data_IF_195827732725
#
_entry.id   IF_195827732725
#
_cell.length_a   1.000
_cell.length_b   1.000
_cell.length_c   1.000
_cell.angle_alpha   90.00
_cell.angle_beta   90.00
_cell.angle_gamma   90.00
#
_symmetry.space_group_name_H-M   'P 1'
#
loop_
_entity.id
_entity.type
_entity.pdbx_description
1 polymer ?
#
# COMPACT_ATOMS: atom_id res chain seq x y z
N UNK A 1 -33.27 17.30 -23.54
CA UNK A 1 -31.87 17.51 -23.82
C UNK A 1 -31.50 16.49 -22.79
N UNK A 2 -30.84 15.95 -23.49
CA UNK A 2 -30.30 14.16 -23.31
C UNK A 2 -28.64 15.22 -22.81
N UNK A 3 -28.31 14.50 -21.20
CA UNK A 3 -27.19 14.77 -20.71
C UNK A 3 -26.70 13.16 -20.83
N UNK A 4 -25.84 13.29 -22.04
CA UNK A 4 -24.91 11.84 -21.88
C UNK A 4 -24.18 11.31 -20.93
N UNK A 5 -23.94 10.45 -20.44
CA UNK A 5 -23.43 9.89 -19.05
C UNK A 5 -21.58 10.53 -19.53
N UNK A 6 -21.51 10.91 -17.94
CA UNK A 6 -20.55 11.63 -17.37
C UNK A 6 -19.00 10.49 -17.39
N UNK A 7 -18.12 10.66 -18.20
CA UNK A 7 -17.25 9.52 -18.35
C UNK A 7 -16.32 9.75 -17.08
N UNK A 8 -16.97 8.91 -15.95
CA UNK A 8 -16.47 8.52 -14.79
C UNK A 8 -14.43 7.75 -14.99
N UNK A 9 -13.76 8.95 -14.82
CA UNK A 9 -11.99 8.81 -14.91
C UNK A 9 -11.23 8.06 -14.25
N UNK A 10 -12.19 7.49 -13.45
CA UNK A 10 -11.12 7.05 -11.76
C UNK A 10 -12.16 5.26 -12.17
N UNK A 11 -11.28 4.47 -12.50
CA UNK A 11 -11.38 3.17 -12.45
C UNK A 11 -10.58 2.54 -12.32
N UNK A 12 -10.49 0.91 -11.41
CA UNK A 12 -9.30 -0.15 -11.97
C UNK A 12 -9.61 -0.01 -13.38
N UNK A 13 -8.06 0.57 -13.94
CA UNK A 13 -8.01 -0.24 -15.41
C UNK A 13 -6.60 -0.95 -15.49
N UNK A 14 -7.06 -2.21 -15.77
CA UNK A 14 -6.25 -2.97 -16.53
C UNK A 14 -5.80 -2.79 -17.82
N UNK A 15 -4.78 -2.30 -17.71
CA UNK A 15 -4.23 -1.90 -19.70
C UNK A 15 -3.64 -2.82 -20.35
N UNK A 16 -4.37 -4.14 -21.20
CA UNK A 16 -3.35 -4.78 -21.96
C UNK A 16 -2.56 -4.54 -23.33
N UNK A 17 -1.69 -4.91 -23.11
CA UNK A 17 -0.25 -4.56 -24.35
C UNK A 17 -1.25 -4.58 -25.81
N UNK A 18 -1.71 -4.04 -26.50
CA UNK A 18 -2.07 -4.08 -27.69
C UNK A 18 -1.07 -2.82 -28.43
N UNK A 19 -0.23 -3.46 -29.11
CA UNK A 19 0.77 -2.23 -29.69
C UNK A 19 0.00 -1.83 -31.14
N UNK A 20 0.62 -0.54 -31.15
CA UNK A 20 -0.02 0.34 -32.56
C UNK A 20 0.97 1.40 -32.51
N UNK A 21 2.12 1.62 -33.40
CA UNK A 21 2.64 3.38 -33.40
C UNK A 21 2.38 3.98 -34.46
N UNK A 22 2.13 5.13 -34.01
CA UNK A 22 1.93 6.11 -34.72
C UNK A 22 3.07 7.61 -34.28
N UNK A 23 3.27 8.10 -35.52
CA UNK A 23 4.37 8.67 -35.74
C UNK A 23 3.65 10.14 -36.04
N UNK A 24 4.27 11.38 -35.41
CA UNK A 24 3.52 12.42 -35.37
C UNK A 24 5.06 13.96 -35.39
N UNK A 25 5.00 14.20 -36.33
CA UNK A 25 6.16 15.30 -36.65
C UNK A 25 6.26 16.31 -35.46
N UNK A 26 7.72 17.37 -35.84
CA UNK A 26 7.88 18.15 -35.30
C UNK A 26 7.49 19.83 -35.60
N UNK A 27 7.68 20.41 -34.72
CA UNK A 27 7.32 22.07 -35.31
C UNK A 27 8.74 22.73 -34.47
N UNK A 28 9.08 23.04 -34.73
CA UNK A 28 10.45 24.21 -34.25
C UNK A 28 9.78 25.64 -33.74
N UNK A 29 10.40 26.04 -32.68
CA UNK A 29 10.11 27.66 -32.50
C UNK A 29 11.19 28.16 -31.62
N UNK A 30 12.15 28.48 -31.66
CA UNK A 30 14.23 28.56 -30.88
C UNK A 30 13.37 30.48 -30.58
N UNK A 31 13.47 30.22 -28.80
CA UNK A 31 13.95 31.37 -28.84
C UNK A 31 15.10 31.71 -27.20
N UNK A 32 16.51 32.06 -27.07
CA UNK A 32 17.48 31.66 -26.62
C UNK A 32 17.51 32.93 -25.80
N UNK A 33 18.12 32.43 -24.42
CA UNK A 33 18.92 33.09 -23.34
C UNK A 33 18.81 32.74 -21.71
N UNK A 34 19.63 31.68 -21.34
CA UNK A 34 20.16 31.94 -19.53
C UNK A 34 20.77 30.37 -19.24
N UNK A 35 21.97 30.88 -18.79
CA UNK A 35 22.58 29.90 -18.84
C UNK A 35 22.33 29.45 -17.13
N UNK A 36 21.85 28.54 -17.18
CA UNK A 36 21.69 27.84 -15.56
C UNK A 36 21.58 26.37 -15.81
N UNK A 37 22.55 25.67 -15.26
CA UNK A 37 22.60 24.09 -15.50
C UNK A 37 22.01 23.57 -14.25
N UNK A 38 20.48 23.39 -14.56
CA UNK A 38 19.90 22.62 -13.72
C UNK A 38 19.96 21.37 -14.69
N UNK A 39 20.18 20.18 -13.44
CA UNK A 39 20.67 19.07 -13.70
C UNK A 39 19.08 18.59 -13.79
N UNK A 40 18.86 18.14 -15.24
CA UNK A 40 17.35 18.16 -15.96
C UNK A 40 16.97 16.36 -15.22
N UNK A 41 15.86 16.59 -14.10
CA UNK A 41 14.98 15.51 -13.69
C UNK A 41 14.07 14.85 -14.73
N UNK A 42 14.73 13.72 -15.68
CA UNK A 42 14.06 12.94 -16.24
C UNK A 42 12.62 12.88 -16.10
N UNK A 43 11.69 12.97 -16.33
CA UNK A 43 10.52 13.12 -16.35
C UNK A 43 9.96 11.98 -17.28
N UNK A 44 10.55 10.82 -16.83
CA UNK A 44 9.75 9.51 -17.86
C UNK A 44 8.55 9.43 -17.25
N UNK A 45 7.78 9.18 -18.75
CA UNK A 45 6.46 8.80 -18.57
C UNK A 45 6.34 7.72 -17.70
N UNK A 46 5.49 7.48 -16.01
CA UNK A 46 5.57 6.20 -15.65
C UNK A 46 3.83 5.64 -16.33
N UNK A 47 3.73 4.93 -17.12
CA UNK A 47 2.68 4.20 -17.70
C UNK A 47 1.89 3.37 -16.20
N UNK A 48 0.79 3.73 -16.44
CA UNK A 48 -0.32 3.08 -15.19
C UNK A 48 -0.21 1.46 -15.80
N UNK A 49 -0.24 0.93 -14.73
CA UNK A 49 -0.31 -0.80 -15.24
C UNK A 49 -1.71 -0.92 -15.01
N UNK A 50 -2.35 -0.89 -13.07
CA UNK A 50 -3.63 -0.64 -12.30
C UNK A 50 -3.63 0.48 -11.80
N UNK A 51 -4.63 0.31 -10.99
CA UNK A 51 -5.41 1.28 -10.38
C UNK A 51 -6.57 1.23 -9.49
N UNK A 52 -6.78 1.76 -8.21
CA UNK A 52 -8.10 1.93 -7.63
C UNK A 52 -8.41 2.92 -6.94
N UNK A 53 -9.26 4.27 -7.65
CA UNK A 53 -9.10 5.18 -6.95
C UNK A 53 -10.51 5.94 -6.08
N UNK A 54 -10.88 4.36 -5.40
CA UNK A 54 -12.04 3.95 -4.41
C UNK A 54 -13.05 4.77 -4.94
N UNK A 55 -13.68 5.25 -6.36
CA UNK A 55 -14.84 6.06 -6.51
C UNK A 55 -16.14 5.08 -6.31
N UNK A 56 -17.04 5.59 -5.73
CA UNK A 56 -18.42 5.17 -5.49
C UNK A 56 -19.11 5.59 -4.64
N UNK A 57 -20.32 5.56 -4.35
CA UNK A 57 -21.40 5.89 -3.35
C UNK A 57 -20.94 5.60 -1.90
N UNK A 58 -21.21 6.47 -1.16
CA UNK A 58 -20.77 6.38 0.44
C UNK A 58 -21.71 5.24 0.89
N UNK A 59 -20.64 4.06 2.20
CA UNK A 59 -21.30 2.80 2.12
C UNK A 59 -21.16 1.70 1.45
N UNK A 60 -21.18 2.04 0.21
CA UNK A 60 -20.72 0.88 -0.73
C UNK A 60 -19.26 -0.23 -0.33
N UNK A 61 -19.40 -1.26 -0.76
CA UNK A 61 -18.14 -2.44 -0.50
C UNK A 61 -17.56 -1.44 -1.67
N UNK A 62 -15.84 -2.15 -1.44
CA UNK A 62 -14.52 -1.91 -2.34
C UNK A 62 -15.38 -2.69 -3.10
N UNK A 63 -14.44 -2.33 -4.76
CA UNK A 63 -14.85 -3.07 -5.85
C UNK A 63 -14.40 -4.43 -5.49
N UNK A 64 -15.46 -5.24 -5.74
CA UNK A 64 -15.15 -7.06 -6.16
C UNK A 64 -14.22 -7.70 -6.50
N UNK A 65 -14.13 -6.92 -8.42
CA UNK A 65 -12.98 -7.32 -9.02
C UNK A 65 -12.03 -6.81 -8.82
N UNK A 66 -11.73 -6.57 -7.68
CA UNK A 66 -10.02 -5.82 -7.21
C UNK A 66 -9.98 -6.73 -5.76
N UNK A 67 -10.64 -6.52 -5.07
CA UNK A 67 -10.68 -6.52 -3.88
C UNK A 67 -11.12 -7.65 -3.34
N UNK A 68 -10.78 -8.80 -2.41
CA UNK A 68 -11.19 -9.87 -1.41
C UNK A 68 -11.13 -9.51 0.21
N UNK A 69 -11.47 -9.96 0.93
CA UNK A 69 -11.29 -9.83 2.12
C UNK A 69 -11.24 -11.37 2.57
N UNK A 70 -9.67 -10.93 3.49
CA UNK A 70 -9.46 -12.33 4.80
C UNK A 70 -10.50 -12.01 5.80
N UNK A 71 -10.46 -13.17 6.29
CA UNK A 71 -12.19 -13.13 7.30
C UNK A 71 -11.42 -14.11 8.29
N UNK A 72 -12.14 -13.59 9.76
CA UNK A 72 -11.90 -14.15 10.80
C UNK A 72 -10.47 -13.78 11.84
N UNK A 73 -10.46 -14.25 12.71
CA UNK A 73 -9.91 -14.25 14.03
C UNK A 73 -8.50 -15.49 14.14
N UNK A 74 -8.16 -14.93 15.60
CA UNK A 74 -6.90 -15.79 15.85
C UNK A 74 -5.34 -15.79 15.65
N UNK A 75 -5.32 -14.68 15.36
CA UNK A 75 -4.06 -13.34 15.86
C UNK A 75 -3.50 -13.54 14.94
N UNK A 76 -3.76 -13.84 13.28
CA UNK A 76 -3.23 -13.69 12.12
C UNK A 76 -1.17 -13.89 12.16
N UNK A 77 -0.84 -14.64 12.92
CA UNK A 77 0.39 -14.97 13.27
C UNK A 77 0.93 -14.19 14.40
N UNK A 78 0.36 -13.32 14.27
CA UNK A 78 1.04 -12.00 15.29
C UNK A 78 0.52 -11.54 17.04
N UNK A 79 -0.17 -12.28 16.95
CA UNK A 79 -0.85 -12.37 18.17
C UNK A 79 -2.28 -10.98 18.41
N UNK A 80 -2.51 -10.43 16.71
CA UNK A 80 -3.80 -9.60 16.79
C UNK A 80 -4.90 -9.81 17.41
N UNK A 81 -5.79 -8.78 17.54
CA UNK A 81 -6.86 -8.80 18.78
C UNK A 81 -8.18 -8.63 17.93
N UNK A 82 -8.24 -8.55 16.95
CA UNK A 82 -9.22 -7.77 16.08
C UNK A 82 -9.57 -9.32 15.32
N UNK A 83 -11.25 -9.36 14.88
CA UNK A 83 -11.81 -10.35 14.16
C UNK A 83 -11.47 -9.67 12.71
N UNK A 84 -11.00 -9.52 11.60
CA UNK A 84 -11.37 -9.00 10.18
C UNK A 84 -12.89 -9.41 9.87
N UNK A 85 -13.78 -8.80 9.02
CA UNK A 85 -14.96 -9.02 8.88
C UNK A 85 -15.06 -8.19 7.32
N UNK A 86 -16.13 -8.43 6.64
CA UNK A 86 -16.76 -7.66 5.34
C UNK A 86 -17.84 -6.84 5.55
N UNK A 87 -18.00 -6.31 6.96
CA UNK A 87 -19.00 -5.24 7.11
C UNK A 87 -18.48 -4.27 6.83
N UNK A 88 -19.59 -3.45 6.40
CA UNK A 88 -19.54 -2.43 5.96
C UNK A 88 -19.23 -1.37 7.17
N UNK A 89 -19.25 -2.13 8.19
CA UNK A 89 -18.75 -1.45 9.41
C UNK A 89 -17.42 -1.16 9.39
N UNK A 90 -16.57 -2.09 8.99
CA UNK A 90 -15.33 -2.14 8.98
C UNK A 90 -14.90 -1.75 7.38
N UNK A 91 -15.45 -1.86 6.98
CA UNK A 91 -14.55 -1.14 5.33
C UNK A 91 -16.05 -0.68 4.53
N UNK A 92 -15.95 0.19 3.70
CA UNK A 92 -16.67 1.04 2.78
C UNK A 92 -16.40 2.32 2.21
N UNK A 93 -16.52 2.23 1.28
CA UNK A 93 -16.40 3.71 0.18
C UNK A 93 -17.15 5.15 1.02
N UNK A 94 -16.25 5.56 0.91
CA UNK A 94 -17.15 7.63 2.09
C UNK A 94 -17.58 8.07 0.43
N UNK A 95 -17.89 7.99 -0.20
CA UNK A 95 -19.09 8.80 -1.81
C UNK A 95 -17.63 9.52 -1.94
N UNK A 96 -16.19 9.92 -1.45
CA UNK A 96 -15.65 11.34 -1.81
C UNK A 96 -14.32 10.86 -2.29
N UNK A 97 -14.12 9.63 -2.81
CA UNK A 97 -12.87 9.12 -3.74
C UNK A 97 -11.70 7.92 -2.44
N UNK A 98 -12.40 7.89 -1.20
CA UNK A 98 -11.73 7.11 -0.28
C UNK A 98 -12.54 5.44 0.71
N UNK A 99 -11.56 4.26 0.43
CA UNK A 99 -11.67 3.35 0.66
C UNK A 99 -11.15 3.71 2.49
N UNK A 100 -12.35 3.22 3.35
CA UNK A 100 -12.25 3.58 4.60
C UNK A 100 -12.19 2.28 5.43
N UNK A 101 -11.22 1.91 6.25
CA UNK A 101 -10.36 0.96 6.77
C UNK A 101 -10.85 1.23 7.74
N UNK A 102 -11.75 0.81 8.95
CA UNK A 102 -12.27 0.95 10.57
C UNK A 102 -11.89 0.11 11.31
N UNK A 103 -11.05 0.39 12.43
CA UNK A 103 -10.91 -0.21 13.51
C UNK A 103 -11.85 -0.16 14.59
N UNK A 104 -12.60 -0.83 15.07
CA UNK A 104 -13.15 -0.70 16.30
C UNK A 104 -13.63 -1.39 17.20
N UNK A 105 -13.75 -1.22 18.69
CA UNK A 105 -13.94 -1.80 19.84
C UNK A 105 -15.31 -1.87 20.13
N UNK A 106 -16.07 -3.29 19.97
CA UNK A 106 -17.48 -3.79 20.29
C UNK A 106 -17.82 -3.74 21.68
N UNK A 107 -18.82 -3.38 21.81
CA UNK A 107 -19.38 -3.10 22.71
C UNK A 107 -19.34 -4.13 23.76
N UNK A 108 -19.39 -5.34 23.89
CA UNK A 108 -18.77 -6.59 24.52
C UNK A 108 -17.24 -6.62 24.94
N UNK A 109 -16.21 -5.78 24.23
CA UNK A 109 -15.15 -5.40 24.39
C UNK A 109 -13.93 -6.08 23.93
N UNK A 110 -14.85 -6.91 22.45
CA UNK A 110 -14.14 -7.48 21.41
C UNK A 110 -13.58 -6.70 20.25
N UNK A 111 -12.99 -7.08 19.48
CA UNK A 111 -12.43 -5.68 18.58
C UNK A 111 -12.36 -6.48 17.07
N UNK A 112 -13.02 -5.33 15.75
CA UNK A 112 -13.34 -5.73 14.44
C UNK A 112 -12.41 -5.04 13.71
N UNK A 113 -12.32 -5.21 12.33
CA UNK A 113 -11.48 -4.82 11.32
C UNK A 113 -11.48 -5.24 10.33
N UNK A 114 -10.87 -4.55 9.28
CA UNK A 114 -10.66 -5.10 7.82
C UNK A 114 -9.39 -5.78 7.33
N UNK A 115 -8.98 -6.45 6.35
CA UNK A 115 -8.26 -7.12 5.39
C UNK A 115 -8.69 -7.14 4.28
N UNK A 116 -7.90 -6.18 3.40
CA UNK A 116 -8.80 -6.53 2.20
C UNK A 116 -6.82 -6.57 1.50
N UNK A 117 -7.77 -7.56 0.15
CA UNK A 117 -6.32 -8.36 -0.82
C UNK A 117 -6.93 -7.97 -2.10
N UNK A 118 -5.97 -8.03 -2.88
CA UNK A 118 -5.83 -8.25 -3.94
C UNK A 118 -5.89 -9.98 -4.81
N UNK A 119 -5.54 -10.53 -3.53
CA UNK A 119 -5.38 -12.08 -4.52
C UNK A 119 -6.47 -12.82 -5.57
N UNK A 120 -5.91 -13.64 -6.45
CA UNK A 120 -6.90 -14.30 -7.09
C UNK A 120 -7.56 -12.69 -8.27
N UNK A 121 -7.06 -11.89 -7.73
CA UNK A 121 -7.80 -10.69 -9.02
C UNK A 121 -6.85 -10.27 -9.45
N UNK A 122 -5.71 -9.72 -9.00
CA UNK A 122 -5.00 -8.74 -9.61
C UNK A 122 -3.43 -8.87 -8.99
N UNK A 123 -2.26 -9.17 -9.60
CA UNK A 123 -0.94 -9.16 -9.33
C UNK A 123 -0.08 -8.42 -10.03
N UNK A 124 1.13 -7.59 -9.35
CA UNK A 124 2.33 -6.95 -9.49
C UNK A 124 3.43 -7.93 -9.38
N UNK A 125 3.94 -7.66 -11.03
CA UNK A 125 5.11 -8.48 -11.05
C UNK A 125 6.52 -7.36 -11.23
N UNK A 126 7.30 -6.43 -10.34
CA UNK A 126 8.11 -5.51 -10.35
C UNK A 126 7.11 -3.95 -11.02
N UNK A 127 7.68 -2.79 -10.79
CA UNK A 127 7.03 -1.61 -11.00
C UNK A 127 7.18 -0.85 -9.64
N UNK A 128 6.36 0.33 -9.63
CA UNK A 128 6.48 1.01 -8.90
C UNK A 128 4.51 0.82 -8.04
N UNK A 129 4.83 0.58 -6.88
CA UNK A 129 3.70 -0.09 -6.01
C UNK A 129 3.48 1.14 -4.90
N UNK A 130 2.23 2.14 -4.79
CA UNK A 130 1.87 3.39 -4.20
C UNK A 130 0.64 3.25 -3.83
N UNK A 131 0.49 3.96 -2.46
CA UNK A 131 -0.42 4.34 -2.39
C UNK A 131 -0.97 5.51 -1.24
N UNK A 132 -1.80 6.14 -2.01
CA UNK A 132 -2.03 7.71 -0.41
C UNK A 132 -3.08 6.99 0.33
N UNK A 133 -2.23 7.50 1.97
CA UNK A 133 -3.09 6.84 2.77
C UNK A 133 -3.08 7.62 4.21
N UNK A 134 -4.00 8.25 5.02
CA UNK A 134 -3.86 8.75 5.80
C UNK A 134 -4.22 7.63 7.24
N UNK A 135 -2.93 7.17 7.91
CA UNK A 135 -3.33 6.59 8.84
C UNK A 135 -4.34 6.60 10.01
N UNK A 136 -4.26 5.47 11.02
CA UNK A 136 -5.25 5.51 12.57
C UNK A 136 -4.27 5.72 12.68
N UNK A 137 -4.14 6.24 14.43
CA UNK A 137 -3.46 6.62 15.82
C UNK A 137 -3.47 6.08 16.90
N UNK A 138 -2.57 5.66 17.86
CA UNK A 138 -2.52 4.98 18.86
C UNK A 138 -2.56 3.90 19.53
N UNK A 139 -2.06 3.86 20.75
CA UNK A 139 -1.86 2.69 21.42
C UNK A 139 -2.27 1.47 20.99
N UNK A 140 -1.42 0.15 20.33
CA UNK A 140 -1.90 -1.09 20.29
C UNK A 140 -2.23 -0.93 18.93
N UNK A 141 -2.70 0.10 18.20
CA UNK A 141 -2.99 0.47 16.30
C UNK A 141 -1.75 -0.36 15.65
N UNK A 142 -2.49 -0.55 14.22
CA UNK A 142 -1.11 -1.34 13.29
C UNK A 142 -1.39 -1.37 12.07
N UNK A 143 -1.95 -0.08 11.28
CA UNK A 143 -2.02 -0.10 9.93
C UNK A 143 -0.94 -0.55 9.29
N UNK A 144 -1.52 -1.45 8.05
CA UNK A 144 -0.70 -1.66 6.75
C UNK A 144 -0.94 -1.83 5.67
N UNK A 145 -0.14 -1.15 4.76
CA UNK A 145 0.03 -1.54 3.31
C UNK A 145 1.16 -2.37 2.46
N UNK A 146 0.92 -3.48 2.11
CA UNK A 146 2.00 -4.38 2.19
C UNK A 146 1.75 -5.35 0.92
N UNK A 147 2.12 -6.65 0.91
CA UNK A 147 2.43 -7.59 -0.27
C UNK A 147 2.60 -8.22 -0.07
N UNK A 148 2.40 -10.00 -0.60
CA UNK A 148 2.75 -11.07 -0.56
C UNK A 148 3.09 -11.89 -1.95
N UNK A 149 3.60 -12.80 -1.84
CA UNK A 149 3.77 -13.21 -3.07
C UNK A 149 2.57 -14.56 -3.26
N UNK A 150 2.25 -14.64 -4.44
CA UNK A 150 1.09 -15.11 -5.04
C UNK A 150 0.77 -16.64 -4.70
N UNK A 151 2.81 -17.06 -4.65
CA UNK A 151 2.72 -18.49 -4.68
C UNK A 151 2.67 -19.21 -3.07
N UNK A 152 1.68 -18.24 -2.24
CA UNK A 152 1.80 -18.28 -0.75
C UNK A 152 1.18 -19.28 -0.49
N UNK A 153 -0.16 -20.64 -1.01
CA UNK A 153 -0.72 -21.72 -1.30
C UNK A 153 0.09 -23.12 -1.24
N UNK A 154 1.32 -22.56 -2.24
CA UNK A 154 2.18 -23.71 -2.59
C UNK A 154 3.57 -23.70 -1.60
N UNK A 155 4.48 -22.48 -1.36
CA UNK A 155 5.39 -22.56 -0.90
C UNK A 155 5.35 -21.95 0.82
N UNK A 156 4.22 -21.37 1.12
CA UNK A 156 4.16 -20.78 2.44
C UNK A 156 4.87 -19.82 2.76
N UNK A 157 4.70 -19.21 3.95
CA UNK A 157 5.44 -17.92 4.53
C UNK A 157 6.11 -18.74 5.47
N UNK A 158 8.20 -17.76 5.62
CA UNK A 158 7.81 -17.10 4.45
C UNK A 158 8.82 -17.38 3.13
N UNK A 159 8.30 -18.34 2.61
CA UNK A 159 9.14 -19.25 1.23
C UNK A 159 8.37 -17.88 0.27
N UNK A 160 6.90 -17.55 0.16
CA UNK A 160 6.37 -16.77 -0.58
C UNK A 160 7.40 -15.23 -0.79
N UNK A 161 7.75 -14.67 -0.09
CA UNK A 161 8.05 -13.20 0.16
C UNK A 161 6.89 -12.76 0.76
N UNK A 162 7.59 -11.24 0.71
CA UNK A 162 7.02 -10.35 1.68
C UNK A 162 7.11 -9.19 1.79
N UNK A 163 6.36 -7.83 1.36
CA UNK A 163 7.10 -6.99 0.83
C UNK A 163 5.89 -5.43 1.05
N UNK A 164 6.94 -4.94 2.99
CA UNK A 164 5.99 -4.22 3.67
C UNK A 164 6.21 -2.93 3.47
N UNK A 165 5.24 -2.21 2.25
CA UNK A 165 5.36 -0.97 1.75
C UNK A 165 5.50 0.18 3.34
N UNK A 166 4.37 0.26 3.66
CA UNK A 166 4.27 0.89 5.12
C UNK A 166 3.55 0.05 6.40
N UNK A 167 4.59 0.27 7.06
CA UNK A 167 3.62 -0.29 8.22
C UNK A 167 3.90 1.22 9.16
N UNK A 168 2.90 1.03 10.46
CA UNK A 168 3.16 2.06 11.48
C UNK A 168 2.57 1.37 12.88
N UNK A 169 2.81 1.99 13.67
CA UNK A 169 2.75 1.10 15.26
C UNK A 169 2.57 2.37 16.10
N UNK A 170 1.03 2.53 16.11
CA UNK A 170 0.53 3.77 17.16
C UNK A 170 1.25 4.58 17.69
N UNK A 171 2.17 4.18 18.43
CA UNK A 171 2.92 4.82 19.70
C UNK A 171 4.01 5.34 19.22
N UNK A 172 4.31 5.35 18.15
CA UNK A 172 5.09 5.70 16.89
C UNK A 172 5.08 6.98 15.89
N UNK A 173 4.37 7.90 16.30
CA UNK A 173 3.05 8.55 14.99
C UNK A 173 3.85 9.23 14.39
N UNK A 174 5.11 9.38 14.58
CA UNK A 174 5.94 10.51 13.37
C UNK A 174 6.96 9.21 12.59
N UNK A 175 6.85 8.03 12.59
CA UNK A 175 7.43 7.17 12.16
C UNK A 175 6.93 6.20 11.24
N UNK A 176 7.30 5.53 9.86
CA UNK A 176 6.16 4.55 9.33
C UNK A 176 7.87 3.47 9.12
N UNK A 177 7.69 2.43 8.92
CA UNK A 177 8.54 1.33 8.85
C UNK A 177 8.19 0.50 7.48
N UNK A 178 9.23 -0.15 6.54
CA UNK A 178 9.44 -0.72 5.05
C UNK A 178 10.37 -1.72 5.73
N UNK A 179 9.97 -2.99 5.45
CA UNK A 179 10.17 -4.28 5.43
C UNK A 179 10.44 -5.36 4.60
N UNK A 180 11.16 -6.41 4.53
CA UNK A 180 11.10 -7.30 3.43
C UNK A 180 11.35 -8.68 4.59
N UNK A 181 10.52 -9.52 3.93
CA UNK A 181 10.28 -11.00 4.62
C UNK A 181 10.89 -12.23 3.63
N UNK A 182 11.82 -13.19 4.07
CA UNK A 182 12.15 -14.09 3.12
C UNK A 182 12.38 -15.34 4.42
N UNK A 183 12.96 -16.04 4.15
CA UNK A 183 13.83 -17.09 4.33
C UNK A 183 15.07 -17.12 4.97
N UNK A 184 15.29 -17.46 6.04
CA UNK A 184 16.54 -17.01 6.82
C UNK A 184 16.05 -15.01 7.24
N UNK A 185 15.17 -14.47 6.84
CA UNK A 185 14.97 -13.15 7.40
C UNK A 185 13.41 -12.63 7.62
N UNK A 186 12.97 -12.89 8.69
CA UNK A 186 11.54 -12.87 8.72
C UNK A 186 11.39 -12.62 9.96
N UNK A 187 10.24 -12.32 9.73
CA UNK A 187 9.57 -11.97 11.65
C UNK A 187 10.25 -10.47 12.35
N UNK A 188 10.79 -10.94 13.41
CA UNK A 188 11.56 -9.89 14.27
C UNK A 188 12.90 -9.95 13.67
N UNK A 189 13.40 -10.73 12.61
CA UNK A 189 14.53 -10.91 11.83
C UNK A 189 14.51 -10.08 10.11
N UNK A 190 13.51 -9.75 10.07
CA UNK A 190 12.86 -8.50 8.82
C UNK A 190 13.60 -7.48 8.60
N UNK A 191 14.43 -7.49 7.19
CA UNK A 191 15.46 -6.38 6.71
C UNK A 191 14.25 -5.45 6.46
N UNK A 192 14.80 -4.54 7.77
CA UNK A 192 13.82 -3.64 7.75
C UNK A 192 14.45 -1.98 7.97
N UNK A 193 13.58 -1.20 7.40
CA UNK A 193 13.95 0.41 7.87
C UNK A 193 13.27 1.39 8.07
N UNK A 194 13.37 2.27 9.03
CA UNK A 194 12.20 3.18 9.30
C UNK A 194 12.67 4.73 8.86
N UNK A 195 11.32 5.54 8.69
CA UNK A 195 11.36 6.86 8.13
C UNK A 195 11.07 7.78 8.83
N UNK A 196 11.23 8.76 9.38
CA UNK A 196 11.11 9.78 10.52
C UNK A 196 10.55 10.56 9.13
N UNK A 197 9.29 11.07 10.02
CA UNK A 197 8.58 12.20 9.46
C UNK A 197 9.01 13.98 9.39
N UNK A 198 9.83 14.27 8.21
CA UNK A 198 10.89 15.22 8.21
C UNK A 198 10.19 16.30 9.15
N UNK A 199 9.19 16.61 9.06
CA UNK A 199 8.02 17.77 9.71
C UNK A 199 8.04 17.85 11.35
N UNK A 200 8.08 16.87 11.49
CA UNK A 200 7.64 16.57 12.89
C UNK A 200 6.59 15.92 12.93
N UNK A 201 5.65 15.65 12.31
CA UNK A 201 4.41 15.96 12.82
C UNK A 201 3.84 13.96 12.15
N UNK A 202 2.55 13.82 13.09
CA UNK A 202 2.52 12.20 12.81
C UNK A 202 2.05 12.52 11.58
N UNK A 203 2.12 10.99 10.72
CA UNK A 203 1.57 10.51 9.89
C UNK A 203 0.17 10.09 9.63
N UNK A 204 -0.66 10.19 10.88
CA UNK A 204 -2.34 10.46 10.81
C UNK A 204 -2.74 12.00 11.01
N UNK A 205 -1.87 12.47 10.73
CA UNK A 205 -2.53 14.25 10.24
C UNK A 205 -2.71 14.71 8.97
N UNK A 206 -2.13 13.90 8.43
CA UNK A 206 -2.67 14.60 6.72
C UNK A 206 -2.10 12.88 5.71
N UNK A 207 -2.72 13.10 4.67
CA UNK A 207 -2.25 11.95 3.41
C UNK A 207 -0.99 12.20 2.82
N UNK A 208 -0.40 10.64 3.21
CA UNK A 208 0.51 10.88 2.35
C UNK A 208 0.99 9.32 1.14
N UNK A 209 1.79 9.88 0.47
CA UNK A 209 2.17 8.58 -0.34
C UNK A 209 3.24 7.61 -0.07
N UNK A 210 2.73 6.73 0.01
CA UNK A 210 3.97 5.37 0.55
C UNK A 210 3.89 4.35 -0.72
N UNK A 211 4.96 4.43 -0.68
CA UNK A 211 5.35 3.44 -2.13
C UNK A 211 6.96 2.67 -1.76
N UNK A 212 6.77 1.43 -3.31
CA UNK A 212 7.98 1.05 -3.21
C UNK A 212 8.71 1.40 -4.76
N UNK A 213 9.86 1.36 -5.18
CA UNK A 213 10.20 1.23 -6.45
C UNK A 213 10.62 -0.37 -6.43
N UNK A 214 10.01 -1.55 -6.98
CA UNK A 214 10.66 -2.67 -7.28
C UNK A 214 11.11 -3.47 -8.53
N UNK A 215 12.74 -3.66 -8.62
CA UNK A 215 12.82 -3.99 -9.70
C UNK A 215 13.61 -5.52 -9.38
N UNK A 216 13.97 -6.39 -10.16
CA UNK A 216 14.16 -7.84 -10.55
C UNK A 216 15.34 -7.79 -9.26
N UNK A 217 15.83 -6.25 -8.75
CA UNK A 217 17.54 -6.64 -8.26
C UNK A 217 17.55 -5.96 -6.93
N UNK A 218 16.29 -5.08 -6.74
CA UNK A 218 16.31 -3.95 -5.59
C UNK A 218 14.53 -3.71 -5.03
N UNK A 219 14.27 -3.36 -3.89
CA UNK A 219 13.32 -2.82 -3.49
C UNK A 219 13.49 -1.45 -3.13
N UNK A 220 13.12 -0.28 -3.50
CA UNK A 220 13.40 0.97 -2.72
C UNK A 220 11.68 2.19 -2.54
N UNK A 221 12.30 1.89 -0.84
CA UNK A 221 10.86 2.64 -0.54
C UNK A 221 11.04 4.02 -0.62
N UNK A 222 9.56 4.01 -0.80
CA UNK A 222 9.77 6.24 -1.01
C UNK A 222 8.54 6.39 0.05
N UNK A 223 8.62 7.75 0.62
CA UNK A 223 7.73 8.57 1.08
C UNK A 223 7.36 10.13 0.71
N UNK A 224 6.34 10.12 0.17
CA UNK A 224 5.79 11.35 -0.98
C UNK A 224 7.00 11.84 -1.83
N UNK A 225 7.43 10.76 -3.08
CA UNK A 225 8.24 10.59 -3.40
C UNK A 225 9.66 10.59 -3.33
N UNK A 226 10.07 10.88 -1.79
CA UNK A 226 11.41 10.51 -0.85
C UNK A 226 11.55 9.62 -0.91
N UNK A 227 13.16 9.25 -1.27
CA UNK A 227 13.58 8.05 -1.39
C UNK A 227 14.17 7.55 0.28
N UNK A 228 13.72 6.65 0.80
CA UNK A 228 14.68 6.52 2.15
C UNK A 228 15.43 5.19 2.43
N UNK A 229 15.31 4.07 1.54
CA UNK A 229 15.75 3.00 1.67
C UNK A 229 15.98 2.00 0.31
N UNK A 230 16.88 0.93 0.05
CA UNK A 230 17.37 0.75 -1.07
C UNK A 230 17.53 -0.95 -0.16
N UNK A 231 16.79 -2.37 -0.80
CA UNK A 231 17.22 -3.42 -0.09
C UNK A 231 17.64 -3.67 -1.57
N UNK A 232 18.88 -4.70 -1.55
CA UNK A 232 19.01 -5.30 -2.72
C UNK A 232 19.04 -7.23 -2.28
N UNK A 233 19.52 -7.83 -3.55
CA UNK A 233 19.93 -9.38 -3.65
C UNK A 233 21.70 -9.58 -2.62
N UNK A 234 22.48 -8.58 -2.40
CA UNK A 234 23.18 -8.63 -1.49
C UNK A 234 23.19 -8.55 0.01
N UNK A 235 21.49 -7.82 0.64
CA UNK A 235 21.60 -7.34 1.70
C UNK A 235 20.83 -8.88 2.29
N UNK A 236 20.33 -9.75 1.37
CA UNK A 236 19.87 -10.84 1.84
C UNK A 236 20.87 -12.01 2.31
N UNK A 237 22.05 -11.62 1.80
CA UNK A 237 23.12 -12.37 2.41
C UNK A 237 23.42 -13.74 1.20
N UNK A 238 23.71 -15.08 1.95
CA UNK A 238 23.55 -16.38 1.25
C UNK A 238 21.61 -16.57 1.67
N UNK A 239 21.01 -16.10 2.16
CA UNK A 239 19.59 -16.58 1.95
C UNK A 239 18.91 -15.91 0.56
N UNK A 240 17.71 -16.56 -0.10
CA UNK A 240 17.27 -16.84 -0.79
C UNK A 240 16.36 -15.43 -1.03
N UNK A 241 17.06 -14.95 -2.56
CA UNK A 241 16.01 -13.71 -2.95
C UNK A 241 14.65 -14.56 -2.92
N UNK A 242 13.27 -13.76 -2.68
CA UNK A 242 12.08 -14.41 -3.18
C UNK A 242 10.93 -13.31 -3.78
N UNK A 243 11.73 -12.38 -4.19
CA UNK A 243 10.93 -11.16 -4.44
C UNK A 243 10.67 -10.92 -5.95
N UNK A 244 11.15 -12.49 -7.30
CA UNK A 244 11.08 -12.41 -8.62
C UNK A 244 9.84 -12.83 -8.98
N UNK A 245 9.00 -13.54 -8.08
CA UNK A 245 7.50 -13.88 -8.76
C UNK A 245 6.32 -12.29 -8.95
N UNK A 246 5.19 -12.94 -8.71
CA UNK A 246 3.68 -12.17 -8.54
C UNK A 246 3.61 -11.89 -7.16
N UNK A 247 3.23 -10.64 -6.63
CA UNK A 247 2.74 -10.17 -5.67
C UNK A 247 1.28 -9.49 -6.00
N UNK A 248 0.25 -9.95 -4.77
CA UNK A 248 -0.90 -9.35 -4.23
C UNK A 248 -0.74 -8.48 -3.06
N UNK A 249 -1.61 -7.53 -3.10
CA UNK A 249 -1.57 -6.38 -2.48
C UNK A 249 -2.56 -6.20 -1.19
N UNK A 250 -1.91 -6.18 -0.10
CA UNK A 250 -3.04 -5.98 1.18
C UNK A 250 -2.62 -4.82 1.96
N UNK A 251 -4.24 -4.22 2.60
CA UNK A 251 -4.33 -3.06 2.87
C UNK A 251 -5.19 -3.91 4.34
N UNK A 252 -4.67 -3.33 5.57
CA UNK A 252 -5.21 -3.55 6.72
C UNK A 252 -5.43 -2.52 7.67
N UNK A 253 -5.93 -2.78 9.19
CA UNK A 253 -5.88 -1.92 9.83
C UNK A 253 -5.92 -2.93 11.47
N UNK A 254 -4.71 -3.32 11.85
CA UNK A 254 -4.65 -4.22 12.94
C UNK A 254 -4.85 -3.60 13.92
N UNK A 255 -5.07 -4.20 15.29
CA UNK A 255 -5.49 -3.66 16.54
C UNK A 255 -4.52 -4.63 17.39
N UNK A 256 -3.38 -4.27 18.44
CA UNK A 256 -3.15 -4.92 19.26
C UNK A 256 -1.91 -6.25 18.51
N UNK A 257 -1.07 -7.18 19.25
CA UNK A 257 -0.47 -7.74 18.55
C UNK A 257 0.91 -7.92 19.55
N UNK A 258 2.04 -8.65 19.22
CA UNK A 258 3.47 -8.58 19.72
C UNK A 258 4.22 -7.45 19.17
N UNK A 259 3.99 -6.21 18.37
CA UNK A 259 4.90 -5.72 18.09
C UNK A 259 4.09 -3.85 18.40
N UNK A 260 2.26 -3.87 18.23
CA UNK A 260 2.11 -2.39 18.78
C UNK A 260 1.86 -2.35 20.21
N UNK A 261 1.50 -3.82 20.55
CA UNK A 261 1.28 -4.09 21.97
C UNK A 261 -0.21 -3.76 22.32
N UNK A 262 -1.24 -4.15 23.37
CA UNK A 262 -2.67 -3.69 23.28
C UNK A 262 -2.56 -2.27 23.52
N UNK A 263 -3.96 -2.37 22.73
CA UNK A 263 -4.84 -0.69 22.92
C UNK A 263 -4.95 -0.72 24.50
N UNK A 264 -5.10 0.69 25.12
CA UNK A 264 -4.88 1.28 26.20
C UNK A 264 -6.37 2.34 26.34
N UNK A 265 -6.26 2.73 27.32
CA UNK A 265 -7.10 3.94 27.80
C UNK A 265 -7.22 5.21 27.34
N UNK A 266 -5.55 5.16 26.38
CA UNK A 266 -5.58 6.19 25.85
C UNK A 266 -6.19 5.89 23.77
N UNK A 267 -5.84 4.62 23.75
CA UNK A 267 -7.14 4.05 22.75
C UNK A 267 -8.03 4.57 22.03
N UNK A 268 -8.53 5.58 21.06
CA UNK A 268 -10.02 6.32 20.68
C UNK A 268 -10.19 5.64 19.73
N UNK A 269 -11.67 4.35 19.94
CA UNK A 269 -11.88 3.80 18.63
C UNK A 269 -13.55 4.72 18.76
N UNK A 270 -13.80 4.56 17.14
CA UNK A 270 -13.05 4.04 15.93
C UNK A 270 -12.50 4.62 15.56
N UNK A 271 -10.99 4.13 15.14
CA UNK A 271 -9.83 4.59 14.39
C UNK A 271 -10.10 4.06 12.75
N UNK A 272 -9.12 5.17 12.12
CA UNK A 272 -10.02 5.17 10.60
C UNK A 272 -8.79 5.22 9.99
N UNK A 273 -8.69 4.33 8.46
CA UNK A 273 -7.32 4.77 8.09
C UNK A 273 -8.09 4.98 6.49
N UNK A 274 -7.89 5.83 5.78
CA UNK A 274 -8.35 6.37 4.68
C UNK A 274 -7.11 5.95 3.39
N UNK A 275 -7.80 5.14 2.95
CA UNK A 275 -6.72 4.83 1.05
C UNK A 275 -7.85 6.11 0.14
N UNK A 276 -7.18 7.01 -0.33
CA UNK A 276 -7.71 7.13 -1.70
C UNK A 276 -6.94 7.03 -2.49
N UNK A 277 -6.31 5.69 -3.33
CA UNK A 277 -5.50 5.69 -4.11
C UNK A 277 -4.51 4.55 -3.69
N UNK A 278 -4.87 3.44 -4.60
CA UNK A 278 -3.79 2.57 -4.78
C UNK A 278 -3.34 2.13 -6.27
N UNK A 279 -1.96 2.45 -7.04
CA UNK A 279 -1.74 2.73 -8.13
C UNK A 279 -0.59 1.46 -8.59
N UNK A 280 -0.16 0.93 -9.24
CA UNK A 280 1.02 0.20 -9.91
C UNK A 280 1.29 0.74 -11.23
N UNK A 281 2.51 0.93 -11.65
CA UNK A 281 3.16 1.94 -12.37
C UNK A 281 4.56 1.56 -12.87
N UNK A 282 4.27 1.02 -14.41
CA UNK A 282 5.78 0.50 -14.95
C UNK A 282 6.83 1.68 -14.24
N UNK A 283 8.14 0.92 -14.17
CA UNK A 283 9.57 1.84 -13.95
C UNK A 283 9.97 2.18 -14.89
N UNK A 284 10.19 3.59 -15.65
CA UNK A 284 10.99 3.85 -16.64
C UNK A 284 12.66 3.01 -16.67
#
# INVERSE_FOLDING_TARGET
MDQGPAIDRRRFVTLGLTGAAATAAATTAALAHGSGTARGATTGTTTLLAADEFDGAAGSAPNPSIWRYDLGAGGWGNGELETYTDSRRNSQLDGKGNLVITARREADGTYTSARLKSEGTYTAQYGRVEARITIPRGQGIWPAFWMLGADIGQVGWPACGEIDVMENVGYEPTLVHGTVHGPGYSGANGISSTYRNPSGAAFADDFHVFGVDWRPDSITWTVDGTAYRTVTRADVGSNPWVFDGPFFVILNGAGGGGWPGSPDATTRFPQQMLVDWVRVSQLA
#
